data_IF_181734870552
#
_entry.id   IF_181734870552
#
_cell.length_a   1.000
_cell.length_b   1.000
_cell.length_c   1.000
_cell.angle_alpha   90.00
_cell.angle_beta   90.00
_cell.angle_gamma   90.00
#
_symmetry.space_group_name_H-M   'P 1'
#
loop_
_entity.id
_entity.type
_entity.pdbx_description
1 polymer ?
#
# COMPACT_ATOMS: atom_id res chain seq x y z
N UNK A 1 -25.18 1.73 -80.12
CA UNK A 1 -24.67 0.26 -80.52
C UNK A 1 -24.18 -0.23 -78.88
N UNK A 2 -25.33 -0.77 -78.41
CA UNK A 2 -25.13 -1.28 -76.78
C UNK A 2 -24.44 -2.03 -76.92
N UNK A 3 -23.34 -2.31 -75.72
CA UNK A 3 -22.26 -3.21 -75.24
C UNK A 3 -23.00 -4.60 -75.42
N UNK A 4 -22.60 -5.62 -75.91
CA UNK A 4 -23.55 -7.18 -75.75
C UNK A 4 -23.15 -7.39 -73.99
N UNK A 5 -22.25 -6.82 -73.65
CA UNK A 5 -21.56 -7.42 -71.87
C UNK A 5 -21.57 -6.45 -71.11
N UNK A 6 -22.54 -6.47 -69.64
CA UNK A 6 -22.22 -5.78 -68.90
C UNK A 6 -20.54 -6.31 -67.95
N UNK A 7 -20.04 -4.89 -67.62
CA UNK A 7 -19.19 -5.17 -66.74
C UNK A 7 -19.46 -4.90 -65.42
N UNK A 8 -18.86 -5.96 -64.45
CA UNK A 8 -19.14 -5.74 -63.30
C UNK A 8 -18.33 -4.33 -62.77
N UNK A 9 -17.73 -3.43 -61.80
CA UNK A 9 -17.14 -2.91 -61.40
C UNK A 9 -16.29 -3.61 -60.69
N UNK A 10 -14.84 -3.37 -60.89
CA UNK A 10 -13.93 -3.99 -59.87
C UNK A 10 -13.90 -3.74 -58.59
N UNK A 11 -13.10 -4.54 -57.88
CA UNK A 11 -12.84 -4.31 -56.31
C UNK A 11 -12.41 -2.62 -55.99
N UNK A 12 -13.46 -2.65 -54.82
CA UNK A 12 -13.08 -0.98 -54.53
C UNK A 12 -13.85 -0.24 -55.05
N UNK A 13 -14.82 -0.54 -56.46
CA UNK A 13 -15.61 0.41 -56.82
C UNK A 13 -17.17 -0.16 -57.07
N UNK A 14 -18.27 0.89 -57.01
CA UNK A 14 -19.52 0.47 -56.84
C UNK A 14 -20.07 1.45 -58.11
N UNK A 15 -21.44 0.94 -57.90
CA UNK A 15 -22.82 1.55 -58.67
C UNK A 15 -23.96 1.79 -58.65
N UNK A 16 -24.31 3.31 -57.98
CA UNK A 16 -25.80 3.03 -57.47
C UNK A 16 -26.92 2.96 -58.08
N UNK A 17 -26.53 2.58 -59.36
CA UNK A 17 -27.67 2.33 -60.28
C UNK A 17 -27.90 1.08 -61.34
N UNK A 18 -28.47 -0.07 -61.69
CA UNK A 18 -27.95 -0.65 -62.79
C UNK A 18 -28.05 0.33 -64.14
N UNK A 19 -26.77 -0.57 -65.36
CA UNK A 19 -26.49 0.14 -66.21
C UNK A 19 -26.00 1.46 -66.34
N UNK A 20 -25.52 1.84 -65.65
CA UNK A 20 -24.32 3.28 -65.39
C UNK A 20 -23.13 2.92 -66.14
N UNK A 21 -22.30 3.44 -67.09
CA UNK A 21 -21.61 3.66 -68.02
C UNK A 21 -20.28 3.90 -67.13
N UNK A 22 -20.08 4.22 -65.98
CA UNK A 22 -19.69 4.60 -65.20
C UNK A 22 -19.55 3.92 -63.60
N UNK A 23 -17.97 3.21 -62.82
CA UNK A 23 -17.89 2.76 -61.79
C UNK A 23 -17.68 3.92 -60.64
N UNK A 24 -17.91 4.36 -59.26
CA UNK A 24 -17.44 5.18 -58.71
C UNK A 24 -16.59 4.57 -57.73
N UNK A 25 -15.79 5.40 -57.30
CA UNK A 25 -14.99 4.57 -56.07
C UNK A 25 -15.22 4.78 -54.48
N UNK A 26 -15.38 3.71 -54.25
CA UNK A 26 -15.78 3.81 -52.63
C UNK A 26 -14.97 4.65 -51.82
N UNK A 27 -16.04 5.41 -50.87
CA UNK A 27 -14.94 6.83 -50.45
C UNK A 27 -14.14 6.10 -49.37
N UNK A 28 -13.35 7.15 -48.59
CA UNK A 28 -12.06 6.86 -47.33
C UNK A 28 -13.39 6.50 -46.13
N UNK A 29 -13.03 5.26 -45.49
CA UNK A 29 -13.14 4.62 -44.26
C UNK A 29 -14.43 3.65 -45.11
N UNK A 30 -14.29 3.07 -46.10
CA UNK A 30 -15.55 2.23 -46.98
C UNK A 30 -14.62 1.33 -47.97
N UNK A 31 -15.19 0.15 -48.45
CA UNK A 31 -14.54 -1.05 -48.68
C UNK A 31 -15.77 -1.70 -50.02
N UNK A 32 -15.05 -2.25 -50.86
CA UNK A 32 -16.07 -3.22 -51.78
C UNK A 32 -15.02 -4.34 -52.26
N UNK A 33 -15.04 -5.57 -51.36
CA UNK A 33 -14.61 -6.86 -52.04
C UNK A 33 -14.98 -7.28 -53.46
N UNK A 34 -13.98 -8.04 -54.20
CA UNK A 34 -14.59 -8.51 -55.70
C UNK A 34 -16.43 -9.20 -55.50
N UNK A 35 -16.19 -10.32 -53.98
CA UNK A 35 -16.97 -10.82 -54.18
C UNK A 35 -19.04 -10.44 -53.66
N UNK A 36 -18.54 -8.95 -53.06
CA UNK A 36 -19.59 -8.11 -52.81
C UNK A 36 -20.89 -7.27 -53.57
N UNK A 37 -21.81 -6.97 -53.06
CA UNK A 37 -22.34 -5.97 -53.90
C UNK A 37 -22.30 -5.68 -54.87
N UNK A 38 -21.84 -5.06 -55.87
CA UNK A 38 -21.66 -4.09 -56.99
C UNK A 38 -22.23 -2.97 -56.48
N UNK A 39 -23.45 -2.58 -55.77
CA UNK A 39 -24.27 -1.55 -55.95
C UNK A 39 -24.08 -0.99 -54.66
N UNK A 40 -23.08 -0.92 -53.73
CA UNK A 40 -22.56 -0.41 -52.57
C UNK A 40 -21.38 -0.91 -51.72
N UNK A 41 -20.82 -0.09 -50.93
CA UNK A 41 -19.40 -0.06 -50.37
C UNK A 41 -19.97 -0.05 -49.37
N UNK A 42 -19.25 -1.07 -48.55
CA UNK A 42 -18.77 -1.33 -46.92
C UNK A 42 -18.45 -1.03 -46.40
N UNK A 43 -18.93 -0.47 -44.67
CA UNK A 43 -18.14 0.24 -43.90
C UNK A 43 -17.03 -0.25 -43.54
N UNK A 44 -16.02 0.16 -42.96
CA UNK A 44 -14.45 -0.31 -41.98
C UNK A 44 -15.51 -0.57 -40.85
N UNK A 45 -15.20 -1.77 -40.13
CA UNK A 45 -15.45 -1.92 -38.61
C UNK A 45 -14.89 -1.52 -38.26
N UNK A 46 -15.01 -1.16 -36.23
CA UNK A 46 -14.39 -0.66 -35.87
C UNK A 46 -13.05 -1.52 -35.34
N UNK A 47 -11.58 -0.80 -35.41
CA UNK A 47 -10.38 -1.73 -35.19
C UNK A 47 -9.86 -1.69 -36.36
N UNK A 48 -10.54 -1.20 -37.35
CA UNK A 48 -10.34 -1.09 -38.87
C UNK A 48 -10.36 0.66 -39.71
N UNK A 49 -9.81 0.71 -40.38
CA UNK A 49 -9.36 2.14 -41.29
C UNK A 49 -9.30 1.68 -42.61
N UNK A 50 -9.90 3.14 -43.51
CA UNK A 50 -9.31 3.25 -45.12
C UNK A 50 -9.30 4.65 -45.23
N UNK A 51 -7.27 4.80 -45.49
CA UNK A 51 -7.34 6.38 -45.63
C UNK A 51 -7.27 6.49 -46.89
N UNK A 52 -7.85 5.72 -47.86
CA UNK A 52 -7.70 5.96 -49.76
C UNK A 52 -9.11 5.62 -50.38
N UNK A 53 -9.31 6.32 -51.26
CA UNK A 53 -10.54 5.98 -51.97
C UNK A 53 -10.34 4.43 -53.21
N UNK A 54 -11.41 3.61 -53.38
CA UNK A 54 -11.25 2.75 -54.11
C UNK A 54 -10.69 1.13 -53.45
N UNK A 55 -10.92 1.18 -52.14
CA UNK A 55 -9.59 0.22 -51.47
C UNK A 55 -10.99 -0.78 -51.64
N UNK A 56 -10.16 -2.41 -52.24
CA UNK A 56 -11.12 -3.87 -52.13
C UNK A 56 -10.94 -4.10 -50.40
N UNK A 57 -10.25 -3.76 -49.37
CA UNK A 57 -10.57 -4.03 -48.06
C UNK A 57 -10.25 -2.95 -47.34
N UNK A 58 -10.26 -3.49 -46.45
CA UNK A 58 -10.09 -2.01 -44.82
C UNK A 58 -8.55 -2.74 -44.20
N UNK A 59 -7.78 -1.47 -43.66
CA UNK A 59 -6.29 -2.12 -42.85
C UNK A 59 -6.63 -1.84 -41.58
N UNK A 60 -5.92 -3.31 -40.81
CA UNK A 60 -6.23 -3.03 -39.40
C UNK A 60 -5.50 -1.60 -38.94
N UNK A 61 -5.57 -1.31 -37.79
CA UNK A 61 -5.30 -0.38 -36.87
C UNK A 61 -3.66 -1.20 -36.52
N UNK A 62 -2.83 -0.49 -36.46
CA UNK A 62 -1.34 -0.96 -36.06
C UNK A 62 -1.23 -1.33 -34.46
N UNK A 63 -0.38 -1.44 -33.78
CA UNK A 63 -0.65 -1.93 -32.24
C UNK A 63 -0.03 0.01 -31.56
N UNK A 64 -0.59 0.32 -30.68
CA UNK A 64 -0.71 1.55 -30.31
C UNK A 64 -1.58 2.81 -30.71
N UNK A 65 -2.30 1.96 -31.41
CA UNK A 65 -3.30 2.48 -32.49
C UNK A 65 -4.64 2.02 -32.36
N UNK A 66 -5.86 2.90 -32.55
CA UNK A 66 -7.35 2.12 -32.54
C UNK A 66 -8.79 2.63 -33.48
N UNK A 67 -9.09 2.40 -33.97
CA UNK A 67 -10.28 2.67 -34.06
C UNK A 67 -11.90 2.62 -33.48
N UNK A 68 -11.91 2.96 -33.22
CA UNK A 68 -13.40 3.42 -31.55
C UNK A 68 -14.93 3.34 -32.54
N UNK A 69 -14.80 3.64 -34.09
CA UNK A 69 -16.25 3.59 -34.57
C UNK A 69 -15.50 2.84 -36.05
N UNK A 70 -16.94 2.31 -36.74
CA UNK A 70 -17.23 2.44 -38.08
C UNK A 70 -16.63 3.51 -38.96
N UNK A 71 -16.08 2.90 -40.24
CA UNK A 71 -16.30 4.00 -41.41
C UNK A 71 -14.70 4.47 -41.21
N UNK A 72 -14.22 4.60 -40.08
CA UNK A 72 -12.66 5.46 -39.70
C UNK A 72 -11.99 5.41 -41.14
N UNK A 73 -11.42 6.76 -41.82
CA UNK A 73 -10.50 6.89 -42.51
C UNK A 73 -8.96 6.91 -41.79
N UNK A 74 -8.70 7.26 -40.44
CA UNK A 74 -7.38 6.76 -39.96
C UNK A 74 -7.82 6.19 -38.60
N UNK A 75 -6.80 5.55 -38.21
CA UNK A 75 -6.56 5.26 -36.65
C UNK A 75 -6.22 6.44 -35.76
N UNK A 76 -6.73 6.37 -34.70
CA UNK A 76 -6.38 7.24 -33.49
C UNK A 76 -5.53 6.64 -32.64
N UNK A 77 -4.39 7.34 -32.35
CA UNK A 77 -3.05 7.34 -31.38
C UNK A 77 -3.06 6.48 -29.84
N UNK A 78 -3.23 5.72 -29.13
CA UNK A 78 -3.41 5.93 -27.86
C UNK A 78 -2.48 6.97 -27.29
N UNK A 79 -2.92 8.14 -26.05
CA UNK A 79 -2.67 8.72 -25.74
C UNK A 79 -1.44 8.24 -24.61
N UNK A 80 -0.58 8.89 -23.62
CA UNK A 80 0.26 9.36 -22.95
C UNK A 80 -0.01 8.29 -21.61
N UNK A 81 0.73 7.67 -21.29
CA UNK A 81 -0.01 6.48 -20.03
C UNK A 81 -1.18 5.61 -21.00
N UNK A 82 -0.57 5.46 -21.85
CA UNK A 82 -1.64 3.95 -22.76
C UNK A 82 -1.16 3.54 -23.63
N UNK A 83 -1.86 2.13 -24.31
CA UNK A 83 -1.25 1.68 -24.90
C UNK A 83 -2.39 0.23 -25.66
N UNK A 84 -1.66 -0.14 -26.79
CA UNK A 84 -2.86 -1.21 -27.34
C UNK A 84 -1.48 -2.17 -28.18
N UNK A 85 -1.31 -3.33 -27.48
CA UNK A 85 -0.45 -4.59 -27.89
C UNK A 85 -0.60 -5.31 -29.29
N UNK A 86 -1.88 -5.14 -29.68
CA UNK A 86 -2.28 -6.18 -30.91
C UNK A 86 -2.62 -5.30 -32.33
N UNK A 87 -2.47 -5.43 -32.98
CA UNK A 87 -3.64 -4.64 -34.17
C UNK A 87 -4.87 -4.66 -34.12
N UNK A 88 -5.77 -3.77 -34.96
CA UNK A 88 -7.44 -3.71 -34.82
C UNK A 88 -8.04 -3.61 -33.86
N UNK A 89 -7.21 -2.59 -32.78
CA UNK A 89 -8.09 -2.35 -31.44
C UNK A 89 -9.02 -1.33 -31.63
N UNK A 90 -10.02 -1.84 -30.54
CA UNK A 90 -11.15 -0.42 -30.84
C UNK A 90 -10.33 0.94 -29.70
N UNK A 91 -9.63 0.02 -28.76
CA UNK A 91 -9.52 1.30 -27.25
C UNK A 91 -7.91 1.17 -27.15
N UNK A 92 -7.69 1.76 -26.65
CA UNK A 92 -6.52 1.83 -25.65
C UNK A 92 -6.28 1.12 -24.44
N UNK A 93 -5.78 0.75 -23.71
CA UNK A 93 -5.79 0.07 -22.47
C UNK A 93 -4.54 1.12 -21.36
N UNK A 94 -4.71 1.58 -19.80
CA UNK A 94 -4.00 2.21 -19.35
C UNK A 94 -2.88 1.10 -19.07
N UNK A 95 -1.57 1.55 -19.17
CA UNK A 95 -0.18 1.39 -18.48
C UNK A 95 -0.68 0.81 -16.88
N UNK A 96 -0.33 -0.45 -16.54
CA UNK A 96 -0.86 -1.31 -15.28
C UNK A 96 0.42 0.02 -14.39
N UNK A 97 0.20 -0.62 -12.80
CA UNK A 97 1.33 0.50 -11.83
C UNK A 97 2.23 -0.32 -11.92
N UNK A 98 2.97 -0.05 -11.67
CA UNK A 98 4.71 -0.29 -12.10
C UNK A 98 5.40 0.29 -13.83
N UNK A 99 4.37 0.56 -14.50
CA UNK A 99 4.57 0.72 -15.72
C UNK A 99 4.31 2.05 -16.04
N UNK A 100 4.47 2.89 -17.21
CA UNK A 100 4.30 4.27 -17.60
C UNK A 100 4.61 4.32 -19.42
N UNK A 101 3.63 5.47 -19.48
CA UNK A 101 4.04 5.41 -21.34
C UNK A 101 4.59 7.20 -21.54
N UNK A 102 5.56 7.82 -22.26
CA UNK A 102 5.82 8.70 -21.97
C UNK A 102 5.49 9.24 -23.39
N UNK A 103 4.85 8.48 -24.07
CA UNK A 103 5.26 8.46 -25.80
C UNK A 103 3.32 8.31 -25.99
N UNK A 104 2.74 9.36 -26.88
CA UNK A 104 1.55 8.80 -28.12
C UNK A 104 2.12 7.21 -28.46
N UNK A 105 0.90 6.96 -29.23
CA UNK A 105 0.92 5.51 -30.01
C UNK A 105 1.90 4.18 -29.41
N UNK A 106 2.04 4.44 -28.30
CA UNK A 106 2.84 3.15 -27.86
C UNK A 106 2.23 1.54 -27.78
N UNK A 107 3.27 0.80 -28.22
CA UNK A 107 2.69 -0.54 -28.39
C UNK A 107 2.47 -1.42 -26.95
N UNK A 108 3.48 -1.27 -25.93
CA UNK A 108 3.88 -1.57 -24.57
C UNK A 108 4.42 -0.53 -23.58
N UNK A 109 4.01 -0.50 -22.70
CA UNK A 109 4.24 0.76 -21.42
C UNK A 109 5.85 0.36 -20.98
N UNK A 110 6.46 1.04 -20.50
CA UNK A 110 8.19 0.99 -20.56
C UNK A 110 7.96 0.49 -18.62
N UNK A 111 8.75 -0.18 -18.26
CA UNK A 111 8.78 -0.92 -16.87
C UNK A 111 9.22 0.12 -15.87
N UNK A 112 9.13 0.46 -15.12
CA UNK A 112 9.74 1.14 -14.16
C UNK A 112 10.88 0.53 -13.24
N UNK A 113 11.92 1.27 -12.69
CA UNK A 113 13.26 0.83 -12.20
C UNK A 113 13.30 -0.48 -11.45
N UNK A 114 14.16 -1.28 -11.12
CA UNK A 114 14.15 -2.25 -9.76
C UNK A 114 13.31 -1.25 -8.71
N UNK A 115 12.84 -2.11 -7.63
CA UNK A 115 12.19 -1.73 -6.23
C UNK A 115 11.38 -0.30 -6.71
N UNK A 116 10.84 0.02 -7.38
CA UNK A 116 9.53 1.22 -7.84
C UNK A 116 8.80 0.80 -8.44
N UNK A 117 7.53 1.71 -8.33
CA UNK A 117 6.01 1.18 -8.91
C UNK A 117 5.36 2.60 -8.98
N UNK A 118 4.57 2.70 -9.82
CA UNK A 118 3.40 3.98 -9.52
C UNK A 118 2.34 3.83 -8.95
N UNK A 119 2.06 4.99 -8.52
CA UNK A 119 1.25 4.85 -7.55
C UNK A 119 -0.39 4.82 -8.09
N UNK A 120 -0.94 5.22 -9.66
CA UNK A 120 -1.55 4.80 -10.19
C UNK A 120 -1.68 3.95 -12.05
N UNK A 121 -2.93 3.69 -12.10
CA UNK A 121 -2.37 3.17 -13.26
C UNK A 121 -2.53 4.20 -14.36
N UNK A 122 -2.21 4.30 -15.63
CA UNK A 122 -1.55 5.22 -16.56
C UNK A 122 -1.02 5.83 -16.57
N UNK A 123 0.29 5.80 -16.08
CA UNK A 123 0.83 6.68 -15.48
C UNK A 123 1.77 6.77 -16.67
N UNK A 124 2.46 8.82 -17.07
CA UNK A 124 3.02 9.31 -18.27
C UNK A 124 4.44 9.49 -18.17
N UNK A 125 4.82 9.44 -17.36
CA UNK A 125 6.30 9.79 -17.05
C UNK A 125 6.86 8.75 -16.37
N UNK A 126 8.35 8.59 -16.25
CA UNK A 126 9.29 8.03 -15.19
C UNK A 126 9.09 8.34 -14.24
N UNK A 127 8.80 9.78 -13.94
CA UNK A 127 8.72 10.54 -12.50
C UNK A 127 7.36 9.99 -11.92
N UNK A 128 6.93 9.36 -12.45
CA UNK A 128 5.80 8.77 -11.31
C UNK A 128 5.96 7.78 -10.98
N UNK A 129 6.99 6.93 -11.28
CA UNK A 129 7.84 5.88 -10.52
C UNK A 129 8.58 6.02 -9.14
N UNK A 130 7.77 5.78 -8.59
CA UNK A 130 8.56 6.01 -6.59
C UNK A 130 8.89 4.78 -5.98
N UNK A 131 9.37 5.07 -5.25
CA UNK A 131 10.25 3.85 -3.97
C UNK A 131 8.59 2.30 -3.84
N UNK A 132 8.44 1.25 -4.33
CA UNK A 132 7.79 0.10 -3.71
C UNK A 132 7.39 0.78 -2.24
N UNK A 133 6.60 -0.36 -1.94
CA UNK A 133 6.38 -0.93 -0.48
C UNK A 133 7.85 -1.45 -0.02
N UNK A 134 8.16 -1.06 1.36
CA UNK A 134 9.31 -1.81 1.76
C UNK A 134 10.44 -1.26 1.33
N UNK A 135 10.83 -0.17 0.22
CA UNK A 135 12.06 0.60 0.02
C UNK A 135 11.56 2.08 0.69
N UNK A 136 12.64 2.87 0.06
CA UNK A 136 12.37 4.31 0.37
C UNK A 136 14.12 4.77 -0.31
N UNK A 137 14.18 6.05 -0.94
CA UNK A 137 14.41 6.43 -1.83
C UNK A 137 16.02 7.57 -0.67
N UNK A 138 16.87 6.69 -1.65
CA UNK A 138 18.08 7.15 -1.09
C UNK A 138 19.49 7.69 -2.28
N UNK A 139 20.52 8.64 -2.34
CA UNK A 139 21.15 8.61 -3.38
C UNK A 139 21.96 7.54 -3.35
N UNK A 140 23.08 7.28 -4.38
CA UNK A 140 24.38 6.54 -4.73
C UNK A 140 24.88 7.53 -4.66
N UNK A 141 26.37 6.71 -4.70
CA UNK A 141 27.38 7.66 -4.88
C UNK A 141 27.42 8.62 -6.30
N UNK A 142 26.71 8.00 -6.89
CA UNK A 142 26.79 9.07 -8.18
C UNK A 142 25.14 10.42 -7.91
N UNK A 143 24.66 10.23 -7.14
CA UNK A 143 23.81 11.28 -6.29
C UNK A 143 22.52 10.74 -7.38
N UNK A 144 22.40 9.92 -7.96
CA UNK A 144 20.93 9.16 -8.56
C UNK A 144 20.21 9.13 -7.30
N UNK A 145 19.00 8.99 -7.72
CA UNK A 145 18.17 8.33 -6.95
C UNK A 145 17.73 6.55 -6.82
N UNK A 146 18.00 6.25 -5.88
CA UNK A 146 17.54 4.37 -5.79
C UNK A 146 16.76 4.46 -4.55
N UNK A 147 16.47 3.01 -4.76
CA UNK A 147 15.41 2.69 -4.00
C UNK A 147 15.81 1.47 -3.06
N UNK A 148 16.39 1.60 -1.89
CA UNK A 148 16.61 0.87 -0.90
C UNK A 148 15.88 0.44 -0.12
N UNK A 149 15.89 -1.43 0.23
CA UNK A 149 14.80 -1.97 1.36
C UNK A 149 15.13 -1.42 2.69
N UNK A 150 13.81 -1.14 3.41
CA UNK A 150 13.79 -0.73 4.43
C UNK A 150 14.56 -1.54 5.24
N UNK A 151 15.34 -1.26 6.59
CA UNK A 151 16.26 -2.14 7.75
C UNK A 151 15.54 -3.55 8.08
N UNK A 152 16.09 -4.85 8.64
CA UNK A 152 15.20 -5.64 8.41
C UNK A 152 14.44 -5.61 9.92
N UNK A 153 13.37 -6.47 9.84
CA UNK A 153 12.32 -6.39 10.64
C UNK A 153 11.10 -5.05 10.76
N UNK A 154 11.26 -4.10 9.93
CA UNK A 154 10.81 -2.86 9.14
C UNK A 154 10.53 -2.82 8.28
N UNK A 155 9.36 -1.66 7.81
CA UNK A 155 9.03 -1.32 6.51
C UNK A 155 7.91 -0.41 6.63
N UNK A 156 7.51 0.07 5.77
CA UNK A 156 6.73 1.30 5.19
C UNK A 156 5.27 1.02 5.45
N UNK A 157 5.00 0.28 5.87
CA UNK A 157 3.20 0.11 5.65
C UNK A 157 2.44 -0.05 5.01
N UNK A 158 2.70 -0.38 3.69
CA UNK A 158 1.97 -0.31 2.58
C UNK A 158 2.32 1.00 1.79
N UNK A 159 3.22 2.09 2.20
CA UNK A 159 3.18 3.25 1.58
C UNK A 159 4.19 2.98 0.73
N UNK A 160 3.82 3.13 -0.41
CA UNK A 160 5.08 3.89 -1.48
C UNK A 160 5.26 4.92 -1.69
N UNK A 161 6.65 5.19 -2.55
CA UNK A 161 7.36 6.59 -2.59
C UNK A 161 7.50 7.60 -1.16
N UNK A 162 8.18 6.25 -0.11
CA UNK A 162 8.97 6.76 1.05
C UNK A 162 10.11 7.51 0.53
N UNK A 163 10.53 8.47 0.43
CA UNK A 163 11.79 9.62 0.43
C UNK A 163 13.12 9.23 1.46
N UNK A 164 13.01 8.92 2.28
CA UNK A 164 14.20 8.49 3.35
C UNK A 164 13.85 7.38 4.24
N UNK A 165 14.85 6.62 4.67
CA UNK A 165 14.54 5.51 6.15
C UNK A 165 13.76 5.80 7.20
N UNK A 166 13.06 7.43 7.87
CA UNK A 166 12.18 7.37 8.62
C UNK A 166 11.14 6.84 8.46
N UNK A 167 10.78 6.78 7.09
CA UNK A 167 9.43 6.36 6.96
C UNK A 167 9.48 4.87 6.69
N UNK A 168 10.71 4.25 6.86
CA UNK A 168 10.60 2.36 7.25
C UNK A 168 10.59 2.45 8.97
N UNK A 169 9.10 2.04 9.48
CA UNK A 169 8.80 1.48 10.70
C UNK A 169 8.93 0.25 11.46
N UNK A 170 9.12 -0.35 12.36
CA UNK A 170 9.25 -1.42 12.77
C UNK A 170 8.02 -2.38 12.87
N UNK A 171 8.19 -3.42 12.32
CA UNK A 171 6.67 -4.32 12.45
C UNK A 171 6.15 -4.87 13.74
N UNK A 172 5.11 -5.38 13.97
CA UNK A 172 4.61 -5.66 14.93
C UNK A 172 5.10 -7.09 15.83
N UNK A 173 5.63 -6.63 16.71
CA UNK A 173 6.39 -7.47 17.88
C UNK A 173 8.22 -6.92 17.53
N UNK A 174 8.57 -6.08 16.94
CA UNK A 174 9.88 -5.25 17.39
C UNK A 174 9.83 -3.93 17.70
N UNK A 175 11.07 -3.30 18.05
CA UNK A 175 10.40 -1.68 18.47
C UNK A 175 11.91 -1.11 18.12
N UNK A 176 12.14 0.18 18.20
CA UNK A 176 13.16 0.93 17.69
C UNK A 176 13.65 1.78 19.12
N UNK A 177 14.73 1.43 19.35
CA UNK A 177 15.44 2.23 20.94
C UNK A 177 15.72 3.50 19.76
N UNK A 178 15.39 4.83 20.60
CA UNK A 178 15.64 5.90 20.50
C UNK A 178 17.18 6.47 20.11
N UNK A 179 18.10 5.82 19.82
CA UNK A 179 19.42 6.13 19.70
C UNK A 179 19.70 4.92 18.75
N UNK A 180 18.77 3.81 18.30
CA UNK A 180 18.71 2.95 17.47
C UNK A 180 18.56 3.10 16.48
N UNK A 181 19.37 2.07 15.07
CA UNK A 181 19.08 2.22 13.93
C UNK A 181 18.07 1.02 13.17
N UNK A 182 18.32 -0.34 14.16
CA UNK A 182 17.70 -1.33 13.70
C UNK A 182 16.23 -1.29 14.83
N UNK A 183 15.47 -2.28 14.14
CA UNK A 183 14.20 -2.66 14.95
C UNK A 183 15.33 -3.97 15.57
N UNK A 184 14.49 -4.25 17.16
CA UNK A 184 14.66 -4.95 17.82
C UNK A 184 13.31 -5.90 18.39
N UNK A 185 14.02 -7.09 18.78
CA UNK A 185 12.48 -8.00 19.13
C UNK A 185 12.08 -7.40 20.34
N UNK A 186 10.08 -7.74 20.12
CA UNK A 186 9.97 -6.53 21.47
C UNK A 186 10.46 -8.01 22.79
N UNK A 187 10.67 -7.11 24.19
CA UNK A 187 11.58 -7.90 24.72
C UNK A 187 10.20 -8.85 25.59
N UNK A 188 10.38 -9.78 26.21
CA UNK A 188 9.75 -10.85 27.16
C UNK A 188 8.34 -10.11 27.93
N UNK A 189 6.90 -10.31 28.25
CA UNK A 189 6.32 -9.31 28.90
C UNK A 189 6.02 -8.23 28.56
N UNK A 190 6.30 -7.88 27.60
CA UNK A 190 6.04 -6.41 26.71
C UNK A 190 5.41 -7.11 25.38
N UNK A 191 4.51 -5.83 24.53
CA UNK A 191 3.52 -5.51 23.78
C UNK A 191 4.61 -4.24 23.49
N UNK A 192 4.51 -4.75 21.67
CA UNK A 192 5.19 -3.70 20.59
C UNK A 192 4.44 -3.46 19.62
N UNK A 193 4.09 -2.44 19.24
CA UNK A 193 2.79 -1.87 18.08
C UNK A 193 3.72 -0.99 17.45
N UNK A 194 4.04 -1.02 15.98
CA UNK A 194 3.98 0.09 15.08
C UNK A 194 5.46 0.78 15.40
N UNK A 195 6.35 -0.06 15.89
CA UNK A 195 7.91 0.58 16.64
C UNK A 195 7.85 1.30 17.59
N UNK A 196 6.87 1.39 18.09
CA UNK A 196 6.80 2.10 19.60
C UNK A 196 7.77 1.37 20.56
N UNK A 197 8.12 2.05 21.76
CA UNK A 197 8.44 1.69 23.05
C UNK A 197 7.48 0.42 23.68
N UNK A 198 8.09 -0.45 24.27
CA UNK A 198 7.37 -1.44 24.41
C UNK A 198 6.86 -1.51 25.91
N UNK A 199 5.26 -1.96 25.71
CA UNK A 199 4.67 -1.46 26.80
C UNK A 199 4.56 -2.89 27.73
N UNK A 200 4.71 -2.62 29.01
CA UNK A 200 4.74 -4.15 30.52
C UNK A 200 3.45 -3.80 29.56
N UNK A 201 3.19 -5.60 29.57
CA UNK A 201 1.79 -6.53 29.94
C UNK A 201 1.39 -6.59 31.22
N UNK A 202 0.10 -6.50 31.36
CA UNK A 202 -0.93 -6.65 32.84
C UNK A 202 0.43 -7.96 33.68
N UNK A 203 0.21 -7.72 34.68
CA UNK A 203 1.02 -8.61 35.39
C UNK A 203 2.55 -8.23 35.82
N UNK A 204 3.05 -7.91 34.85
CA UNK A 204 4.51 -7.08 35.19
C UNK A 204 4.79 -6.43 35.11
N UNK A 205 6.11 -5.96 35.92
CA UNK A 205 6.23 -4.50 35.89
C UNK A 205 8.09 -4.47 36.10
N UNK A 206 8.10 -3.21 34.94
CA UNK A 206 9.33 -2.82 34.37
C UNK A 206 10.34 -2.18 35.54
N UNK A 207 11.40 -3.04 35.61
CA UNK A 207 12.63 -2.44 36.56
C UNK A 207 12.97 -1.20 36.37
N UNK A 208 13.14 0.02 37.42
CA UNK A 208 13.83 1.26 36.99
C UNK A 208 14.96 1.21 37.81
N UNK A 209 15.35 -0.03 37.84
CA UNK A 209 16.67 0.14 38.56
C UNK A 209 18.16 0.92 37.75
N UNK A 210 19.01 1.32 38.24
CA UNK A 210 20.59 1.91 38.11
C UNK A 210 21.26 0.76 37.05
N UNK A 211 21.98 0.95 36.62
CA UNK A 211 22.70 0.41 35.67
C UNK A 211 23.85 -0.54 36.33
N UNK A 212 23.88 -1.05 37.96
CA UNK A 212 24.79 -1.10 38.62
C UNK A 212 24.88 -2.80 38.90
N UNK A 213 23.44 -3.07 38.56
CA UNK A 213 22.98 -4.48 39.23
C UNK A 213 23.01 -5.50 37.84
N UNK A 214 23.40 -5.45 36.95
CA UNK A 214 23.96 -6.03 35.75
C UNK A 214 24.09 -5.82 34.51
N UNK A 215 25.50 -6.25 35.29
CA UNK A 215 26.29 -6.92 34.24
C UNK A 215 26.63 -8.20 33.96
N UNK A 216 25.14 -8.44 33.27
CA UNK A 216 24.95 -9.32 32.13
C UNK A 216 24.92 -8.68 30.85
N UNK A 217 26.14 -9.16 30.29
CA UNK A 217 26.41 -8.90 28.82
C UNK A 217 25.64 -9.64 27.48
N UNK A 218 24.60 -8.50 27.45
CA UNK A 218 23.60 -8.49 26.51
C UNK A 218 23.58 -6.91 26.18
N UNK A 219 23.99 -6.37 24.74
CA UNK A 219 23.76 -5.14 24.14
C UNK A 219 22.35 -4.75 24.30
N UNK A 220 21.20 -5.64 24.21
CA UNK A 220 19.73 -5.29 24.94
C UNK A 220 19.14 -4.57 25.94
N UNK A 221 18.97 -3.13 25.87
CA UNK A 221 19.18 -2.36 26.83
C UNK A 221 17.66 -2.31 26.62
N UNK A 222 16.35 -3.68 27.20
CA UNK A 222 15.25 -3.96 27.20
C UNK A 222 15.48 -4.17 28.88
N UNK A 223 14.91 -2.92 29.61
CA UNK A 223 15.04 -4.05 30.87
C UNK A 223 13.87 -4.63 31.45
N UNK A 224 14.69 -5.44 32.09
CA UNK A 224 13.81 -6.60 32.54
C UNK A 224 12.54 -6.33 32.87
N UNK A 225 11.65 -7.31 32.78
CA UNK A 225 10.06 -7.50 33.42
C UNK A 225 10.05 -8.52 34.37
N UNK A 226 9.39 -7.68 35.29
CA UNK A 226 9.62 -9.04 36.74
C UNK A 226 7.70 -9.32 37.09
N UNK A 227 7.46 -10.32 37.37
CA UNK A 227 6.20 -10.83 37.57
C UNK A 227 5.86 -10.25 38.86
N UNK A 228 4.83 -9.14 38.84
CA UNK A 228 4.46 -8.67 40.07
C UNK A 228 4.04 -10.22 41.11
N UNK A 229 4.02 -9.77 42.59
CA UNK A 229 3.37 -10.68 43.62
C UNK A 229 2.30 -11.02 43.23
N UNK A 230 1.14 -10.13 42.74
CA UNK A 230 -0.33 -10.20 42.48
C UNK A 230 -0.59 -9.76 41.36
N UNK A 231 -0.73 -10.53 40.29
CA UNK A 231 -0.69 -9.98 38.96
C UNK A 231 -1.95 -9.19 38.19
N UNK A 232 -3.15 -9.26 39.24
CA UNK A 232 -4.16 -8.16 39.29
C UNK A 232 -3.40 -6.96 40.08
N UNK A 233 -2.75 -6.68 40.63
CA UNK A 233 -1.69 -5.57 41.11
C UNK A 233 -1.48 -4.64 39.83
N UNK A 234 -0.43 -5.47 38.87
CA UNK A 234 -0.15 -4.78 37.81
C UNK A 234 -0.40 -4.65 36.45
N UNK A 235 -1.37 -3.58 36.17
CA UNK A 235 -2.39 -2.82 35.47
C UNK A 235 -1.81 -3.13 33.95
N UNK A 236 -0.33 -3.40 33.84
CA UNK A 236 0.64 -3.08 32.93
C UNK A 236 0.61 -1.57 32.33
N UNK A 237 1.55 -0.81 31.58
CA UNK A 237 1.82 0.25 30.75
C UNK A 237 0.54 0.65 30.00
N UNK A 238 -0.53 1.32 29.91
CA UNK A 238 -1.41 2.34 28.74
C UNK A 238 -0.38 2.71 27.96
N UNK A 239 -0.96 3.34 26.76
CA UNK A 239 -0.76 4.44 25.84
C UNK A 239 -0.79 5.35 26.51
N UNK A 240 -0.15 6.28 26.60
CA UNK A 240 0.10 7.61 26.88
C UNK A 240 0.70 8.81 25.58
N UNK A 241 -0.15 9.62 25.62
CA UNK A 241 0.22 10.27 24.52
C UNK A 241 1.68 11.46 24.81
N UNK A 242 2.12 11.41 26.21
CA UNK A 242 3.34 12.29 26.25
C UNK A 242 4.43 11.39 26.53
N UNK A 243 4.74 10.07 25.68
CA UNK A 243 5.85 9.52 25.28
C UNK A 243 6.23 8.94 26.36
N UNK A 244 6.14 9.02 27.44
CA UNK A 244 6.95 8.11 29.00
C UNK A 244 5.68 6.95 28.98
N UNK A 245 6.27 5.86 28.93
CA UNK A 245 5.22 4.76 29.97
C UNK A 245 5.66 4.75 31.31
N UNK A 246 4.65 5.24 31.79
CA UNK A 246 4.99 4.95 33.30
C UNK A 246 3.43 3.95 33.71
N UNK A 247 4.76 2.59 34.62
CA UNK A 247 3.98 1.39 35.03
C UNK A 247 3.01 2.03 35.91
N UNK A 248 1.45 1.61 36.12
CA UNK A 248 0.59 1.49 36.90
C UNK A 248 -0.02 0.59 37.93
N UNK A 249 -0.46 1.01 39.01
CA UNK A 249 -0.87 -0.31 40.03
C UNK A 249 -2.17 -0.34 40.39
N UNK A 250 -3.24 -1.46 40.10
CA UNK A 250 -4.68 -1.01 40.18
C UNK A 250 -4.85 -0.35 41.53
N UNK A 251 -6.18 -0.16 41.31
CA UNK A 251 -6.56 0.45 42.25
C UNK A 251 -6.33 -0.49 44.15
N UNK A 252 -6.57 0.69 44.99
CA UNK A 252 -5.95 0.16 46.81
C UNK A 252 -4.28 -0.23 46.50
N UNK A 253 -3.46 -0.43 45.58
CA UNK A 253 -1.92 0.00 45.63
C UNK A 253 -1.69 1.10 45.40
N UNK A 254 -0.08 0.93 46.25
CA UNK A 254 0.50 2.61 46.03
C UNK A 254 0.93 2.91 44.47
N UNK A 255 0.27 3.74 44.02
CA UNK A 255 0.94 4.16 42.73
C UNK A 255 2.38 4.97 43.00
N UNK A 256 3.50 3.60 42.15
CA UNK A 256 4.67 4.13 41.77
C UNK A 256 5.41 3.06 42.65
N UNK A 257 5.16 2.18 43.32
CA UNK A 257 5.38 1.76 44.48
C UNK A 257 6.41 0.13 43.94
N UNK A 258 7.63 -0.18 43.81
CA UNK A 258 8.15 -1.36 42.63
C UNK A 258 7.20 -2.73 43.03
N UNK A 259 6.65 -3.40 41.74
CA UNK A 259 5.81 -4.65 41.46
C UNK A 259 4.56 -4.08 41.98
N UNK A 260 4.15 -3.16 42.47
CA UNK A 260 2.85 -2.92 43.09
C UNK A 260 2.90 -3.44 44.61
N UNK A 261 3.68 -3.47 45.21
CA UNK A 261 4.09 -4.38 46.77
C UNK A 261 3.18 -3.80 47.57
N UNK A 262 3.21 -2.68 47.79
CA UNK A 262 2.78 -1.68 49.11
C UNK A 262 1.47 -1.38 48.84
N UNK A 263 0.80 -1.47 49.40
CA UNK A 263 -1.33 -1.31 49.55
C UNK A 263 -0.87 0.52 49.72
N UNK A 264 -2.27 1.30 49.13
CA UNK A 264 -2.08 2.73 49.22
C UNK A 264 -2.71 3.10 50.35
N UNK A 265 -2.74 4.44 51.17
CA UNK A 265 -3.43 4.52 52.46
C UNK A 265 -4.90 4.20 52.47
N UNK A 266 -5.27 3.95 53.66
CA UNK A 266 -6.94 3.48 53.78
C UNK A 266 -7.00 1.72 53.44
N UNK A 267 -5.57 1.08 52.86
CA UNK A 267 -6.26 -0.10 52.57
C UNK A 267 -4.96 -1.41 53.25
N UNK A 268 -4.96 -2.39 53.64
CA UNK A 268 -4.55 -3.16 54.12
C UNK A 268 -3.93 -4.68 53.44
N UNK A 269 -2.77 -5.53 53.28
CA UNK A 269 -2.74 -6.59 52.30
C UNK A 269 -3.42 -7.36 53.26
N UNK A 270 -3.44 -8.58 51.99
CA UNK A 270 -4.15 -9.67 53.04
C UNK A 270 -3.73 -10.68 52.82
N UNK A 271 -2.68 -11.83 54.02
CA UNK A 271 -1.85 -12.69 53.86
C UNK A 271 -1.57 -13.13 52.85
N UNK A 272 -3.09 -13.88 53.16
CA UNK A 272 -3.35 -15.34 51.77
C UNK A 272 -3.35 -14.91 50.87
N UNK A 273 -3.79 -13.72 49.80
CA UNK A 273 -3.74 -13.14 48.58
C UNK A 273 -2.45 -12.11 48.07
N UNK A 274 -2.19 -12.10 48.90
CA UNK A 274 -1.21 -10.41 48.46
C UNK A 274 -1.63 -9.53 48.09
N UNK A 275 -3.22 -9.39 48.18
CA UNK A 275 -4.11 -8.75 47.65
C UNK A 275 -4.45 -7.50 48.77
N UNK A 276 -4.37 -6.01 47.70
CA UNK A 276 -4.37 -4.55 48.87
C UNK A 276 -5.73 -4.54 48.88
N UNK A 277 -7.07 -4.78 49.98
CA UNK A 277 -8.34 -4.71 50.32
C UNK A 277 -8.50 -3.34 50.88
N UNK A 278 -9.67 -2.74 50.91
CA UNK A 278 -9.96 -0.95 51.05
C UNK A 278 -9.89 -1.63 52.69
N UNK A 279 -9.88 -0.50 53.68
CA UNK A 279 -10.21 -0.80 54.86
C UNK A 279 -11.58 -0.58 55.18
N UNK A 280 -12.37 -1.73 55.64
CA UNK A 280 -13.81 -1.09 56.08
C UNK A 280 -14.00 0.13 57.31
N UNK A 281 -14.87 0.27 57.04
CA UNK A 281 -14.79 1.98 58.09
C UNK A 281 -15.29 1.15 59.04
N UNK A 282 -15.99 0.20 59.64
CA UNK A 282 -15.93 -0.66 60.89
C UNK A 282 -14.68 -1.31 61.60
N UNK A 283 -13.71 -1.47 60.83
CA UNK A 283 -12.54 -1.27 61.46
C UNK A 283 -12.02 -0.44 62.08
N UNK A 284 -11.39 0.34 61.41
CA UNK A 284 -11.05 1.89 62.28
C UNK A 284 -11.40 2.18 63.89
N UNK A 285 -12.61 1.64 63.90
CA UNK A 285 -13.15 1.88 65.48
C UNK A 285 -12.55 1.09 66.20
N UNK A 286 -12.61 -0.52 65.86
CA UNK A 286 -12.09 -1.37 66.88
C UNK A 286 -10.78 -1.84 67.70
N UNK A 287 -9.61 -1.13 66.28
CA UNK A 287 -8.39 -0.82 66.56
C UNK A 287 -8.40 0.26 67.44
N UNK A 288 -9.05 1.47 67.92
CA UNK A 288 -9.35 2.41 68.75
C UNK A 288 -9.36 1.90 70.27
N UNK A 289 -10.21 0.59 70.75
CA UNK A 289 -10.73 0.29 71.06
C UNK A 289 -9.75 -0.83 71.63
N UNK A 290 -9.21 -1.31 71.12
CA UNK A 290 -8.23 -2.68 71.98
C UNK A 290 -6.88 -1.84 72.30
N UNK A 291 -6.74 -0.74 71.70
CA UNK A 291 -5.52 0.29 72.49
C UNK A 291 -6.30 1.27 73.91
N UNK A 292 -7.16 1.06 74.18
CA UNK A 292 -7.45 1.55 75.09
C UNK A 292 -7.77 0.60 76.20
N UNK A 293 -7.72 -0.54 76.09
CA UNK A 293 -8.01 -1.46 76.58
C UNK A 293 -6.54 -2.55 77.74
N UNK A 294 -5.69 -2.21 77.05
CA UNK A 294 -4.16 -2.32 77.95
C UNK A 294 -3.63 -1.64 78.66
N UNK A 295 -3.86 -0.18 78.38
CA UNK A 295 -3.62 0.65 79.60
C UNK A 295 -4.16 0.64 81.08
N UNK A 296 -5.95 -0.16 81.42
CA UNK A 296 -6.11 -0.30 82.25
C UNK A 296 -5.39 -1.12 83.40
#
# INVERSE_FOLDING_TARGET
KGSATCQICAAGKFVSTNGSSSCFECPQGWMRAEQDSPTSCKQCDIGLYNNATGQPFCLECDAGMFADQKKSSLCSSCRLGMFTKRKAQIRCLNCDKGFYSSETAQSNCKKCPPQSNTEKEGSISDSACVCAEDYYAERDENGNTICSSCPPNSGTNQFIGATNSSFCRCQNGYWKPANGKECLICPKHATCMNGRLPLTNQGYWKAPWKKEILDLTSQNSSKPRLPCLESTACVGAKNQTDGFTREKCAEFYQAGSPLCAACARGSYKEAASFKCLPCSKEYSNSVLIMSMVVIA
#
